data_IF_282610273856
#
_entry.id   IF_282610273856
#
_cell.length_a   1.000
_cell.length_b   1.000
_cell.length_c   1.000
_cell.angle_alpha   90.00
_cell.angle_beta   90.00
_cell.angle_gamma   90.00
#
_symmetry.space_group_name_H-M   'P 1'
#
loop_
_entity.id
_entity.type
_entity.pdbx_description
1 polymer ?
#
# COMPACT_ATOMS: atom_id res chain seq x y z
N UNK A 1 -25.34 -7.47 -46.74
CA UNK A 1 -25.10 -6.04 -45.51
C UNK A 1 -24.36 -6.80 -44.63
N UNK A 2 -22.87 -6.26 -44.39
CA UNK A 2 -21.91 -6.99 -43.32
C UNK A 2 -21.79 -5.38 -42.24
N UNK A 3 -22.13 -5.52 -41.37
CA UNK A 3 -21.80 -4.19 -39.99
C UNK A 3 -20.53 -4.38 -39.32
N UNK A 4 -20.17 -3.30 -39.81
CA UNK A 4 -18.48 -3.00 -38.81
C UNK A 4 -18.66 -3.40 -37.42
N UNK A 5 -17.90 -4.50 -37.11
CA UNK A 5 -17.55 -4.28 -35.97
C UNK A 5 -16.49 -3.31 -35.46
N UNK A 6 -17.03 -2.78 -34.49
CA UNK A 6 -16.47 -1.25 -33.65
C UNK A 6 -15.41 -2.03 -33.17
N UNK A 7 -14.00 -1.35 -32.94
CA UNK A 7 -12.85 -1.69 -32.74
C UNK A 7 -13.15 -1.01 -31.48
N UNK A 8 -13.45 -1.23 -30.12
CA UNK A 8 -13.47 -0.89 -28.54
C UNK A 8 -11.71 -0.99 -28.00
N UNK A 9 -10.83 0.00 -28.03
CA UNK A 9 -9.70 0.24 -27.03
C UNK A 9 -10.01 0.02 -26.06
N UNK A 10 -9.17 -1.06 -25.69
CA UNK A 10 -9.17 -1.62 -24.13
C UNK A 10 -9.30 -0.14 -23.31
N UNK A 11 -10.17 -0.63 -22.69
CA UNK A 11 -10.19 0.69 -21.48
C UNK A 11 -8.84 0.68 -20.92
N UNK A 12 -7.65 1.39 -20.67
CA UNK A 12 -7.28 1.35 -20.31
C UNK A 12 -7.42 2.49 -18.87
N UNK A 13 -7.48 1.85 -17.82
CA UNK A 13 -7.96 2.19 -16.21
C UNK A 13 -6.91 3.47 -16.29
N UNK A 14 -7.05 4.78 -15.40
CA UNK A 14 -6.20 5.52 -14.81
C UNK A 14 -5.33 5.06 -13.87
N UNK A 15 -3.94 4.72 -14.07
CA UNK A 15 -3.86 4.20 -13.13
C UNK A 15 -4.06 4.81 -11.43
N UNK A 16 -3.67 4.39 -10.23
CA UNK A 16 -4.65 4.31 -8.91
C UNK A 16 -4.36 5.99 -8.80
N UNK A 17 -3.36 6.68 -9.08
CA UNK A 17 -2.90 7.69 -8.99
C UNK A 17 -3.52 9.03 -9.37
N UNK A 18 -3.59 8.34 -11.02
CA UNK A 18 -4.97 9.19 -11.63
C UNK A 18 -6.20 9.35 -10.88
N UNK A 19 -6.63 8.21 -9.76
CA UNK A 19 -7.97 8.47 -9.68
C UNK A 19 -8.21 9.45 -8.11
N UNK A 20 -6.92 9.24 -7.32
CA UNK A 20 -7.13 9.66 -6.47
C UNK A 20 -7.14 11.54 -7.03
N UNK A 21 -6.07 12.32 -7.54
CA UNK A 21 -6.37 13.37 -7.89
C UNK A 21 -7.42 14.22 -8.54
N UNK A 22 -8.66 13.17 -8.89
CA UNK A 22 -9.92 13.83 -9.76
C UNK A 22 -11.11 13.87 -7.97
N UNK A 23 -10.57 13.84 -6.99
CA UNK A 23 -11.44 13.99 -5.61
C UNK A 23 -11.27 15.65 -5.17
N UNK A 24 -12.46 16.18 -5.39
CA UNK A 24 -12.66 17.40 -4.66
C UNK A 24 -12.55 17.65 -3.43
N UNK A 25 -11.20 18.12 -2.62
CA UNK A 25 -10.78 19.16 -1.75
C UNK A 25 -9.52 19.06 -1.12
N UNK A 26 -8.40 19.66 -1.19
CA UNK A 26 -7.66 19.77 -0.10
C UNK A 26 -7.03 20.91 0.09
N UNK A 27 -7.28 21.13 1.81
CA UNK A 27 -6.47 22.39 2.09
C UNK A 27 -4.37 21.80 2.22
N UNK A 28 -4.01 23.08 1.55
CA UNK A 28 -2.75 22.97 1.01
C UNK A 28 -2.30 22.01 -0.10
N UNK A 29 -2.85 22.49 -1.00
CA UNK A 29 -2.26 21.48 -2.55
C UNK A 29 -0.75 21.34 -2.77
N UNK A 30 -0.73 20.39 -2.46
CA UNK A 30 0.50 19.87 -3.45
C UNK A 30 0.22 18.63 -4.40
N UNK A 31 0.20 19.63 -5.57
CA UNK A 31 -0.63 19.12 -6.47
C UNK A 31 -0.17 17.43 -6.95
N UNK A 32 -1.21 16.85 -7.77
CA UNK A 32 -1.15 15.40 -7.94
C UNK A 32 0.03 15.18 -9.42
N UNK A 33 0.55 16.75 -9.62
CA UNK A 33 1.57 16.63 -10.72
C UNK A 33 3.19 16.58 -10.05
N UNK A 34 3.04 17.28 -8.98
CA UNK A 34 4.06 17.35 -7.83
C UNK A 34 4.53 16.05 -7.47
N UNK A 35 3.43 15.15 -7.12
CA UNK A 35 3.41 13.89 -6.15
C UNK A 35 3.84 12.57 -7.39
N UNK A 36 4.20 12.77 -8.73
CA UNK A 36 3.87 12.07 -9.78
C UNK A 36 5.28 11.01 -9.81
N UNK A 37 6.38 12.01 -9.34
CA UNK A 37 7.75 11.44 -8.99
C UNK A 37 8.21 11.11 -7.24
N UNK A 38 7.36 11.18 -7.19
CA UNK A 38 7.68 10.54 -5.29
C UNK A 38 7.75 8.99 -5.16
N UNK A 39 8.96 8.24 -5.32
CA UNK A 39 9.10 7.16 -5.34
C UNK A 39 9.09 6.58 -3.40
N UNK A 40 9.18 7.20 -2.65
CA UNK A 40 9.49 6.95 -1.27
C UNK A 40 7.98 6.61 -0.63
N UNK A 41 6.80 7.16 -0.80
CA UNK A 41 5.82 6.84 -0.19
C UNK A 41 5.04 5.29 -1.16
N UNK A 42 5.12 5.31 -2.52
CA UNK A 42 5.39 3.79 -3.28
C UNK A 42 5.83 2.76 -2.60
N UNK A 43 7.10 2.97 -1.80
CA UNK A 43 7.67 1.52 -1.12
C UNK A 43 6.97 1.20 -0.42
N UNK A 44 6.03 2.11 0.55
CA UNK A 44 5.30 1.79 1.83
C UNK A 44 3.88 1.72 1.36
N UNK A 45 3.53 1.31 0.22
CA UNK A 45 2.41 1.00 -0.30
C UNK A 45 1.28 2.19 -0.20
N UNK A 46 1.52 3.05 0.37
CA UNK A 46 0.94 4.78 0.30
C UNK A 46 0.24 4.83 -0.90
N UNK A 47 -0.71 5.47 -1.01
CA UNK A 47 -1.59 6.27 -2.20
C UNK A 47 -1.01 7.65 -1.81
N UNK A 48 -1.45 8.71 -3.01
CA UNK A 48 -0.65 10.12 -2.56
C UNK A 48 -1.65 10.55 -1.76
N UNK A 49 -2.68 10.18 -1.56
CA UNK A 49 -4.06 10.68 -0.75
C UNK A 49 -3.54 9.80 0.87
N UNK A 50 -2.85 8.54 1.00
CA UNK A 50 -2.84 8.30 2.48
C UNK A 50 -1.50 9.14 2.88
N UNK A 51 -0.69 9.40 2.17
CA UNK A 51 1.26 10.22 2.10
C UNK A 51 0.42 11.65 2.52
N UNK A 52 -0.55 12.03 1.78
CA UNK A 52 -0.77 13.81 2.13
C UNK A 52 -1.29 14.03 3.95
N UNK A 53 -2.60 12.49 4.13
CA UNK A 53 -2.91 12.77 5.39
C UNK A 53 -1.95 12.21 6.37
N UNK A 54 -0.86 11.35 5.95
CA UNK A 54 0.36 11.12 7.17
C UNK A 54 0.97 12.50 7.10
N UNK A 55 0.81 13.08 6.42
CA UNK A 55 2.01 14.19 6.58
C UNK A 55 1.58 15.23 7.24
N UNK A 56 -0.10 15.75 6.92
CA UNK A 56 -1.23 16.59 7.69
C UNK A 56 -0.72 16.08 9.10
N UNK A 57 -1.00 14.31 9.21
CA UNK A 57 -1.32 14.65 10.99
C UNK A 57 0.09 14.89 11.84
N UNK A 58 1.28 14.67 11.28
CA UNK A 58 2.46 15.00 11.75
C UNK A 58 2.94 16.42 11.88
N UNK A 59 2.05 16.94 10.78
CA UNK A 59 2.59 18.88 11.00
C UNK A 59 3.56 19.06 10.52
N UNK A 60 4.12 18.37 9.54
CA UNK A 60 5.70 18.68 9.52
C UNK A 60 6.75 18.10 10.76
N UNK A 61 6.78 17.45 11.84
CA UNK A 61 7.27 16.88 13.24
C UNK A 61 7.12 15.91 13.52
N UNK A 62 8.11 15.52 14.05
CA UNK A 62 8.18 14.14 14.14
C UNK A 62 7.36 13.56 15.35
N UNK A 63 6.82 12.67 15.05
CA UNK A 63 5.32 12.26 15.89
C UNK A 63 5.67 11.53 17.42
N UNK A 64 7.04 11.63 17.07
CA UNK A 64 7.51 10.76 18.75
C UNK A 64 7.82 12.15 19.82
N UNK A 65 8.38 12.93 19.00
CA UNK A 65 9.15 13.94 20.36
C UNK A 65 8.96 15.33 19.78
N UNK A 66 8.07 15.73 18.45
CA UNK A 66 7.71 17.05 18.10
C UNK A 66 9.03 17.82 17.87
N UNK A 67 10.15 17.20 17.35
CA UNK A 67 11.45 18.06 16.56
C UNK A 67 11.13 17.94 15.15
N UNK A 68 11.13 19.37 14.86
CA UNK A 68 11.09 19.61 13.19
C UNK A 68 11.95 19.20 12.57
N UNK A 69 11.40 18.65 11.19
CA UNK A 69 12.80 17.97 10.51
C UNK A 69 14.17 18.70 10.09
N UNK A 70 14.30 19.62 10.39
CA UNK A 70 15.70 20.88 10.20
C UNK A 70 16.65 20.08 11.33
N UNK A 71 15.73 19.76 12.13
CA UNK A 71 16.78 19.18 13.46
C UNK A 71 16.92 17.67 13.88
N UNK A 72 16.62 17.10 12.43
CA UNK A 72 17.12 15.92 12.06
C UNK A 72 18.50 15.85 11.55
N UNK A 73 19.12 14.91 11.64
CA UNK A 73 20.67 14.46 10.80
C UNK A 73 20.54 14.64 9.49
N UNK A 74 19.46 14.54 8.80
CA UNK A 74 19.22 14.67 7.16
C UNK A 74 18.25 15.45 6.93
N UNK A 75 17.85 16.72 7.52
CA UNK A 75 16.89 17.82 7.52
C UNK A 75 15.76 17.45 6.88
N UNK A 76 15.67 16.00 7.06
CA UNK A 76 13.90 15.25 7.09
C UNK A 76 13.47 14.40 7.69
N UNK A 77 11.90 13.95 8.11
CA UNK A 77 11.50 12.81 8.77
C UNK A 77 11.69 11.78 7.92
N UNK A 78 11.40 10.69 8.60
CA UNK A 78 11.57 9.23 8.56
C UNK A 78 10.15 8.61 8.19
N UNK A 79 9.85 7.77 7.58
CA UNK A 79 8.50 6.71 7.21
C UNK A 79 8.73 6.16 7.97
N UNK A 80 8.27 5.78 9.14
CA UNK A 80 8.43 4.29 10.15
C UNK A 80 7.34 3.28 10.02
N UNK A 81 7.73 2.28 10.07
CA UNK A 81 6.66 1.10 9.75
C UNK A 81 7.03 -0.21 10.85
N UNK A 82 6.03 -0.92 11.02
CA UNK A 82 6.03 -2.41 11.24
C UNK A 82 6.84 -3.34 10.60
N UNK A 83 8.22 -3.83 10.84
CA UNK A 83 9.03 -4.16 9.96
C UNK A 83 8.46 -5.88 9.49
N UNK A 84 7.92 -6.50 10.77
CA UNK A 84 7.36 -7.77 11.06
C UNK A 84 5.92 -8.00 9.82
N UNK A 85 5.12 -6.65 10.10
CA UNK A 85 3.85 -6.81 8.96
C UNK A 85 4.16 -6.20 7.27
N UNK A 86 5.27 -5.87 7.30
CA UNK A 86 5.56 -5.00 6.10
C UNK A 86 5.64 -3.62 5.40
N UNK A 87 5.86 -2.97 4.73
CA UNK A 87 6.14 -1.73 4.01
C UNK A 87 5.10 -0.72 4.67
N UNK A 88 3.79 -1.93 4.13
CA UNK A 88 2.51 -0.98 4.31
C UNK A 88 2.06 -0.47 5.62
N UNK A 89 2.46 -1.24 6.92
CA UNK A 89 2.52 -0.89 8.17
C UNK A 89 2.89 0.41 8.36
N UNK A 90 2.85 1.42 8.12
CA UNK A 90 3.39 2.78 8.54
C UNK A 90 2.70 3.23 9.79
N UNK A 91 3.50 3.43 10.90
CA UNK A 91 3.02 3.74 11.95
C UNK A 91 3.15 5.49 11.87
N UNK A 92 3.65 6.09 11.09
CA UNK A 92 4.32 7.41 11.52
C UNK A 92 5.36 7.99 10.73
N UNK A 93 4.92 9.27 10.77
CA UNK A 93 6.97 10.05 10.51
C UNK A 93 7.62 10.24 12.14
N UNK A 94 8.96 9.86 12.02
CA UNK A 94 10.22 10.08 12.78
C UNK A 94 11.24 10.82 12.37
N UNK A 95 11.62 12.09 13.49
CA UNK A 95 12.83 12.04 13.41
C UNK A 95 14.13 10.98 13.15
N UNK A 96 15.32 10.84 12.28
CA UNK A 96 16.76 9.98 12.81
C UNK A 96 16.61 9.21 13.89
N UNK A 97 16.66 10.14 14.92
CA UNK A 97 17.20 9.30 15.89
C UNK A 97 15.80 8.53 16.90
N UNK A 98 14.46 9.32 16.88
CA UNK A 98 13.46 8.51 17.08
C UNK A 98 13.59 7.43 16.23
N UNK A 99 13.63 7.60 15.31
CA UNK A 99 13.16 6.31 14.30
C UNK A 99 14.19 5.00 14.61
N UNK A 100 15.64 5.09 14.59
CA UNK A 100 16.53 4.82 15.24
C UNK A 100 16.50 3.69 16.62
N UNK A 101 15.90 5.06 17.47
CA UNK A 101 15.78 4.43 19.06
C UNK A 101 14.42 3.44 19.32
N UNK A 102 13.82 3.34 17.70
CA UNK A 102 12.48 2.30 18.40
C UNK A 102 13.03 1.33 17.67
N UNK A 103 14.13 1.21 16.58
CA UNK A 103 14.68 -0.03 16.37
C UNK A 103 15.31 -1.18 17.39
N UNK A 104 15.99 0.14 18.21
CA UNK A 104 17.13 -1.15 19.47
C UNK A 104 16.16 -1.26 20.55
N UNK A 105 14.71 -1.22 20.79
CA UNK A 105 14.18 -1.72 21.49
C UNK A 105 13.28 -0.18 23.08
N UNK A 106 13.25 1.07 22.39
CA UNK A 106 13.16 1.93 23.01
C UNK A 106 11.67 2.38 23.48
N UNK A 107 10.83 0.73 23.02
CA UNK A 107 9.37 0.65 23.44
C UNK A 107 9.05 1.18 24.92
N UNK A 108 9.73 0.88 25.88
CA UNK A 108 9.76 1.10 26.90
C UNK A 108 9.37 2.53 27.44
N UNK A 109 9.67 3.66 26.87
CA UNK A 109 9.31 5.11 26.76
C UNK A 109 7.82 5.43 26.55
N UNK A 110 7.35 6.30 27.04
CA UNK A 110 6.03 6.46 27.22
C UNK A 110 5.46 7.49 26.04
N UNK A 111 6.42 8.37 25.66
CA UNK A 111 6.51 8.92 24.00
C UNK A 111 6.28 7.73 22.60
N UNK A 112 7.00 6.94 23.05
CA UNK A 112 7.00 5.49 22.14
C UNK A 112 5.69 4.28 22.08
N UNK A 113 5.19 4.46 23.37
CA UNK A 113 4.02 3.67 23.71
C UNK A 113 2.77 4.46 22.95
N UNK A 114 2.70 5.89 23.45
CA UNK A 114 1.39 6.17 22.82
C UNK A 114 1.81 6.81 21.09
N UNK A 115 2.86 6.73 20.52
CA UNK A 115 3.38 6.93 19.24
C UNK A 115 2.64 5.49 18.28
N UNK A 116 2.81 4.63 18.98
CA UNK A 116 3.43 2.87 18.69
C UNK A 116 1.46 2.73 18.15
N UNK A 117 0.65 3.14 19.67
CA UNK A 117 -0.73 3.03 20.11
C UNK A 117 -1.70 3.76 18.88
N UNK A 118 -1.16 4.69 18.70
CA UNK A 118 -1.75 5.71 17.51
C UNK A 118 -1.52 5.24 15.95
N UNK A 119 -0.97 4.06 15.87
CA UNK A 119 -0.16 3.64 14.44
C UNK A 119 -0.98 4.22 13.34
N UNK A 120 -0.69 4.98 12.04
CA UNK A 120 -1.30 5.24 11.01
C UNK A 120 -1.78 4.19 10.37
N UNK A 121 -1.26 2.86 10.48
CA UNK A 121 -2.01 1.90 9.63
C UNK A 121 -3.15 1.35 10.29
N UNK A 122 -3.38 1.72 11.64
CA UNK A 122 -5.09 0.87 11.95
C UNK A 122 -5.81 1.93 11.98
N UNK A 123 -5.73 3.07 11.12
CA UNK A 123 -6.50 3.62 11.01
C UNK A 123 -7.05 3.51 9.42
N UNK A 124 -6.05 2.93 8.98
CA UNK A 124 -6.40 2.67 7.06
C UNK A 124 -6.65 1.18 7.20
N UNK A 125 -7.09 0.27 8.69
CA UNK A 125 -7.35 -0.70 8.57
C UNK A 125 -8.89 -0.54 9.37
N UNK A 126 -8.98 0.35 9.88
CA UNK A 126 -10.34 0.80 10.53
C UNK A 126 -11.51 0.83 9.21
N UNK A 127 -10.88 2.23 8.31
CA UNK A 127 -11.40 2.45 7.14
C UNK A 127 -11.84 1.42 6.45
N UNK A 128 -11.21 0.42 6.29
CA UNK A 128 -11.25 -0.37 5.20
C UNK A 128 -12.43 -1.78 5.70
N UNK A 129 -12.07 -1.60 7.23
CA UNK A 129 -13.16 -2.29 7.75
C UNK A 129 -12.32 -3.81 8.08
N UNK A 130 -10.93 -4.15 7.84
CA UNK A 130 -10.50 -5.28 8.03
C UNK A 130 -9.59 -5.30 8.85
N UNK A 131 -8.71 -6.40 9.12
CA UNK A 131 -8.13 -6.77 10.36
C UNK A 131 -6.12 -6.61 9.27
N UNK A 132 -5.27 -6.37 10.07
CA UNK A 132 -4.05 -7.07 9.74
C UNK A 132 -3.93 -8.63 9.15
N UNK A 133 -5.02 -9.39 10.11
CA UNK A 133 -4.74 -10.50 9.36
C UNK A 133 -6.44 -10.57 8.56
N UNK A 134 -6.28 -11.04 6.98
CA UNK A 134 -7.19 -11.24 5.95
C UNK A 134 -7.50 -12.61 5.86
N UNK A 135 -8.41 -13.59 6.30
CA UNK A 135 -8.53 -14.86 5.46
C UNK A 135 -8.47 -15.16 4.17
N UNK A 136 -7.34 -16.25 3.61
CA UNK A 136 -7.10 -16.21 2.55
C UNK A 136 -8.13 -16.55 1.20
N UNK A 137 -8.87 -15.48 0.50
CA UNK A 137 -10.22 -16.26 -0.45
C UNK A 137 -10.24 -17.64 -0.88
N UNK A 138 -11.18 -17.84 -1.21
CA UNK A 138 -11.41 -19.68 -1.90
C UNK A 138 -10.56 -19.93 -3.34
N UNK A 139 -10.70 -20.61 -4.14
CA UNK A 139 -10.16 -20.96 -5.64
C UNK A 139 -11.29 -20.39 -6.55
N UNK A 140 -10.35 -20.02 -7.14
CA UNK A 140 -10.88 -19.14 -8.14
C UNK A 140 -11.08 -17.71 -8.23
N UNK A 141 -10.73 -17.34 -6.96
CA UNK A 141 -10.65 -15.92 -6.33
C UNK A 141 -9.91 -15.16 -7.30
N UNK A 142 -9.97 -13.98 -7.86
CA UNK A 142 -9.56 -12.76 -8.36
C UNK A 142 -9.19 -12.02 -7.08
N UNK A 143 -8.42 -11.28 -6.64
CA UNK A 143 -8.08 -9.95 -5.80
C UNK A 143 -7.28 -9.16 -6.61
N UNK A 144 -7.86 -7.56 -6.34
CA UNK A 144 -7.00 -6.51 -7.27
C UNK A 144 -6.56 -6.16 -5.78
N UNK A 145 -5.15 -5.67 -6.22
CA UNK A 145 -4.25 -4.95 -5.38
C UNK A 145 -4.83 -3.39 -5.25
N UNK A 146 -3.75 -2.48 -4.81
CA UNK A 146 -4.42 -0.88 -4.80
C UNK A 146 -4.04 -0.58 -6.42
N UNK A 147 -3.43 -1.19 -7.18
CA UNK A 147 -3.08 -0.95 -8.31
C UNK A 147 -4.01 -1.55 -9.51
N UNK A 148 -4.92 -1.30 -9.28
CA UNK A 148 -6.15 -2.68 -9.35
C UNK A 148 -5.80 -3.60 -10.39
N UNK A 149 -4.00 -4.31 -10.02
CA UNK A 149 -4.18 -5.30 -10.98
C UNK A 149 -4.64 -6.89 -10.06
N UNK A 150 -5.05 -7.72 -10.57
CA UNK A 150 -5.63 -8.96 -10.80
C UNK A 150 -4.93 -9.67 -10.31
N UNK A 151 -4.91 -10.55 -9.19
CA UNK A 151 -4.00 -11.63 -8.80
C UNK A 151 -5.39 -12.91 -8.28
N UNK A 152 -5.25 -13.98 -9.36
CA UNK A 152 -6.05 -15.02 -9.31
C UNK A 152 -5.50 -16.24 -8.29
N UNK A 153 -6.15 -16.83 -7.55
CA UNK A 153 -5.94 -18.20 -6.89
C UNK A 153 -6.48 -19.08 -7.86
N UNK A 154 -5.47 -19.96 -8.63
CA UNK A 154 -5.61 -21.21 -9.63
C UNK A 154 -5.46 -22.79 -8.56
N UNK A 155 -4.21 -22.14 -8.10
CA UNK A 155 -3.90 -23.36 -6.79
C UNK A 155 -4.30 -23.14 -5.19
N UNK A 156 -4.14 -24.22 -4.47
CA UNK A 156 -3.41 -23.93 -2.89
C UNK A 156 -2.44 -23.32 -2.72
N UNK A 157 -2.41 -21.79 -1.92
CA UNK A 157 -1.23 -21.52 -1.91
C UNK A 157 -0.57 -20.67 -2.73
N UNK A 158 -1.31 -20.40 -3.93
CA UNK A 158 -0.45 -19.97 -5.04
C UNK A 158 -1.72 -18.87 -5.69
N UNK A 159 -0.80 -17.69 -6.42
CA UNK A 159 -1.26 -16.24 -6.23
C UNK A 159 -0.98 -16.20 -7.87
N UNK A 160 -0.52 -16.31 -8.85
CA UNK A 160 0.31 -15.97 -10.35
C UNK A 160 -0.63 -14.80 -10.59
N UNK A 161 0.27 -14.01 -10.92
CA UNK A 161 0.08 -12.49 -11.18
C UNK A 161 -0.47 -13.17 -13.17
N UNK A 162 -1.93 -12.41 -13.02
CA UNK A 162 -2.68 -13.22 -14.41
C UNK A 162 -2.13 -11.75 -15.39
N UNK A 163 -0.60 -11.37 -16.04
CA UNK A 163 -0.81 -11.02 -17.21
C UNK A 163 -1.13 -11.41 -18.24
N UNK A 164 -1.80 -10.97 -18.81
CA UNK A 164 -2.47 -10.47 -19.68
C UNK A 164 -1.18 -9.40 -20.26
N UNK A 165 -1.31 -8.37 -19.51
CA UNK A 165 -0.07 -7.30 -19.75
C UNK A 165 1.24 -7.47 -19.64
N UNK A 166 1.61 -7.91 -20.76
CA UNK A 166 3.37 -7.81 -20.67
C UNK A 166 4.30 -7.10 -19.92
N UNK A 167 3.96 -6.05 -19.25
CA UNK A 167 4.74 -4.82 -18.82
C UNK A 167 5.02 -4.67 -16.88
N UNK A 168 6.02 -6.12 -16.96
CA UNK A 168 7.11 -5.94 -15.81
C UNK A 168 7.74 -4.65 -16.14
N UNK A 169 8.23 -3.86 -15.63
CA UNK A 169 9.82 -2.97 -15.70
C UNK A 169 10.76 -4.53 -15.10
N UNK A 170 11.58 -4.99 -16.34
CA UNK A 170 12.58 -5.97 -16.10
C UNK A 170 13.91 -5.72 -15.07
N UNK A 171 12.59 -5.09 -13.74
CA UNK A 171 13.78 -5.17 -12.66
C UNK A 171 14.26 -6.79 -12.15
N UNK A 172 15.24 -7.31 -12.70
CA UNK A 172 15.24 -8.76 -12.70
C UNK A 172 16.01 -9.48 -11.29
N UNK A 173 16.01 -8.00 -10.18
CA UNK A 173 16.19 -8.56 -8.90
C UNK A 173 15.56 -9.40 -7.54
N UNK A 174 14.56 -10.02 -8.04
CA UNK A 174 13.50 -10.60 -7.24
C UNK A 174 13.47 -11.84 -7.39
N UNK A 175 13.92 -13.35 -7.60
CA UNK A 175 13.71 -14.57 -7.85
C UNK A 175 12.50 -14.64 -7.20
N UNK A 176 11.75 -14.75 -8.00
CA UNK A 176 10.33 -15.14 -8.09
C UNK A 176 9.66 -15.46 -6.57
N UNK A 177 9.59 -13.95 -6.26
CA UNK A 177 9.41 -14.33 -4.77
C UNK A 177 7.81 -14.90 -4.42
N UNK A 178 7.42 -15.91 -3.52
CA UNK A 178 6.27 -16.71 -3.50
C UNK A 178 4.90 -16.22 -3.81
N UNK A 179 4.33 -16.50 -4.79
CA UNK A 179 3.21 -16.40 -4.52
C UNK A 179 1.81 -16.66 -3.78
N UNK A 180 2.27 -16.28 -1.70
CA UNK A 180 1.58 -16.92 -1.32
C UNK A 180 0.05 -15.96 -0.58
N UNK A 181 -0.91 -16.26 -0.20
CA UNK A 181 -1.96 -15.46 0.28
C UNK A 181 -0.89 -14.28 1.45
N UNK A 182 -0.04 -14.75 2.36
CA UNK A 182 0.86 -14.09 2.70
C UNK A 182 1.41 -13.38 2.23
N UNK A 183 2.29 -13.23 1.59
CA UNK A 183 3.49 -12.38 0.57
C UNK A 183 2.59 -11.50 0.23
N UNK A 184 1.26 -11.72 -0.52
CA UNK A 184 0.87 -10.57 -1.19
C UNK A 184 -0.18 -9.30 0.05
N UNK A 185 -0.68 -9.91 1.06
CA UNK A 185 -0.94 -8.88 1.92
C UNK A 185 0.55 -8.27 3.28
N UNK A 186 1.17 -9.04 2.87
CA UNK A 186 1.90 -8.42 3.50
C UNK A 186 3.14 -7.32 2.76
N UNK A 187 2.88 -7.38 1.31
CA UNK A 187 3.34 -6.58 -0.21
C UNK A 187 2.25 -5.54 -0.17
N UNK A 188 1.17 -5.52 0.17
CA UNK A 188 0.15 -4.69 -0.44
C UNK A 188 -0.51 -4.06 0.93
N UNK A 189 -0.48 -4.78 1.84
CA UNK A 189 -1.49 -4.42 3.13
C UNK A 189 -2.81 -4.86 2.64
N UNK A 190 -2.92 -5.43 3.50
CA UNK A 190 -4.68 -5.88 3.33
C UNK A 190 -5.70 -4.74 3.10
N UNK A 191 -5.76 -3.54 3.64
CA UNK A 191 -6.64 -2.55 3.45
C UNK A 191 -6.80 -2.32 2.10
N UNK A 192 -5.43 -2.84 1.15
CA UNK A 192 -5.68 -2.61 -0.66
C UNK A 192 -6.12 -3.80 -1.47
N UNK A 193 -5.96 -5.10 -0.95
CA UNK A 193 -6.64 -5.79 -1.17
C UNK A 193 -8.43 -6.15 -1.22
N UNK A 194 -8.53 -6.47 -2.88
CA UNK A 194 -10.26 -6.03 -2.54
C UNK A 194 -10.24 -7.55 -3.36
N UNK A 195 -11.29 -8.42 -2.94
CA UNK A 195 -11.91 -9.61 -3.40
C UNK A 195 -12.84 -8.99 -4.73
N UNK A 196 -12.50 -9.28 -6.25
CA UNK A 196 -13.26 -9.10 -7.62
C UNK A 196 -14.38 -9.76 -7.77
N UNK A 197 -13.77 -11.49 -7.65
CA UNK A 197 -15.04 -11.71 -8.23
C UNK A 197 -14.25 -13.29 -8.25
N UNK A 198 -15.12 -14.09 -8.05
CA UNK A 198 -14.85 -15.96 -7.93
C UNK A 198 -15.20 -16.75 -9.18
N UNK A 199 -14.53 -16.98 -9.56
CA UNK A 199 -14.46 -17.95 -10.85
C UNK A 199 -14.93 -19.16 -10.54
N UNK A 200 -16.38 -19.51 -11.08
CA UNK A 200 -16.68 -20.88 -10.76
C UNK A 200 -15.67 -22.09 -11.33
N UNK A 201 -15.92 -21.73 -12.59
CA UNK A 201 -14.98 -22.83 -13.23
C UNK A 201 -13.79 -23.11 -13.03
N UNK A 202 -13.32 -22.98 -12.28
CA UNK A 202 -11.93 -23.39 -11.51
C UNK A 202 -12.09 -23.55 -9.45
N UNK A 203 -13.25 -24.08 -9.60
CA UNK A 203 -13.83 -24.47 -8.80
C UNK A 203 -13.95 -25.98 -8.85
N UNK A 204 -13.19 -27.32 -8.02
CA UNK A 204 -13.17 -28.43 -7.93
C UNK A 204 -14.81 -28.72 -8.10
N UNK A 205 -15.62 -29.69 -8.67
CA UNK A 205 -16.35 -30.20 -8.32
C UNK A 205 -16.56 -31.83 -7.14
N UNK A 206 -17.48 -30.98 -6.43
CA UNK A 206 -17.15 -31.57 -5.12
C UNK A 206 -17.66 -32.98 -4.79
#
# INVERSE_FOLDING_TARGET
>A
MLFPTAFIPPHVEPRWWERDATSPEPTRNVTAAEHGQCPTHVKYALTCRQFDRLMARADNHCEACGSAPENSRFGRLAIDHVTKLGWWAVRGLLCTACNAALHVGALGLPRFREYVSNAFYLTLLAEAKVTDHVAEPPLGAVVLDAGGRPWRREQPARWPWTSEHRWMPRHRRYPQAPETWEWLTSRNGPHHLRVDRIESHLIPAA
#
